data_IF_919629084656
#
_entry.id   IF_919629084656
#
_cell.length_a   1.000
_cell.length_b   1.000
_cell.length_c   1.000
_cell.angle_alpha   90.00
_cell.angle_beta   90.00
_cell.angle_gamma   90.00
#
_symmetry.space_group_name_H-M   'P 1'
#
loop_
_entity.id
_entity.type
_entity.pdbx_description
1 polymer ?
#
# COMPACT_ATOMS: atom_id res chain seq x y z
N UNK A 1 -2.27 20.41 0.75
CA UNK A 1 -2.31 20.31 -0.60
C UNK A 1 -2.21 18.42 -0.24
N UNK A 2 -3.39 17.95 -0.45
CA UNK A 2 -3.65 16.51 -0.70
C UNK A 2 -2.57 15.61 -1.40
N UNK A 3 -1.74 14.97 -0.63
CA UNK A 3 -0.81 13.70 -1.06
C UNK A 3 -1.25 13.05 -1.64
N UNK A 4 -2.44 12.22 -1.52
CA UNK A 4 -2.76 11.15 -2.23
C UNK A 4 -2.55 10.99 -3.93
N UNK A 5 -3.02 12.31 -4.35
CA UNK A 5 -2.96 12.69 -5.80
C UNK A 5 -1.75 12.37 -6.46
N UNK A 6 -0.28 12.79 -5.22
CA UNK A 6 1.11 12.69 -5.94
C UNK A 6 1.42 10.90 -6.52
N UNK A 7 0.55 9.67 -6.04
CA UNK A 7 0.67 8.18 -6.06
C UNK A 7 0.23 7.96 -7.93
N UNK A 8 -0.34 8.92 -9.11
CA UNK A 8 -0.55 8.19 -10.08
C UNK A 8 -1.31 7.40 -10.08
N UNK A 9 -2.58 6.83 -9.06
CA UNK A 9 -4.01 6.60 -9.48
C UNK A 9 -4.56 6.94 -10.86
N UNK A 10 -5.28 6.10 -11.07
CA UNK A 10 -6.10 6.22 -12.24
C UNK A 10 -7.71 6.76 -11.22
N UNK A 11 -8.70 7.54 -11.69
CA UNK A 11 -9.47 7.99 -11.30
C UNK A 11 -10.56 7.12 -10.26
N UNK A 12 -10.46 5.73 -10.84
CA UNK A 12 -11.30 4.91 -10.66
C UNK A 12 -10.45 4.11 -9.40
N UNK A 13 -9.41 3.80 -9.58
CA UNK A 13 -8.60 2.89 -8.47
C UNK A 13 -8.31 4.35 -6.89
N UNK A 14 -8.29 5.51 -7.51
CA UNK A 14 -8.02 6.48 -6.11
C UNK A 14 -9.29 6.74 -5.23
N UNK A 15 -10.97 6.65 -6.50
CA UNK A 15 -12.41 6.36 -5.99
C UNK A 15 -12.08 5.54 -5.09
N UNK A 16 -12.17 4.69 -5.16
CA UNK A 16 -12.04 3.03 -4.55
C UNK A 16 -11.17 3.72 -3.18
N UNK A 17 -10.25 3.45 -3.18
CA UNK A 17 -8.92 3.56 -2.43
C UNK A 17 -9.51 4.72 -0.98
N UNK A 18 -9.68 5.34 -1.65
CA UNK A 18 -10.08 6.74 -0.88
C UNK A 18 -11.82 6.56 0.09
N UNK A 19 -12.65 5.92 -0.82
CA UNK A 19 -13.91 4.97 -0.07
C UNK A 19 -13.65 4.46 1.03
N UNK A 20 -12.27 3.08 0.59
CA UNK A 20 -12.07 2.31 1.83
C UNK A 20 -11.56 2.94 2.77
N UNK A 21 -10.40 3.90 2.95
CA UNK A 21 -9.75 4.98 3.96
C UNK A 21 -10.25 5.27 4.72
N UNK A 22 -11.62 5.89 4.27
CA UNK A 22 -12.72 6.07 4.75
C UNK A 22 -13.90 5.69 5.88
N UNK A 23 -13.74 4.18 5.66
CA UNK A 23 -14.55 3.23 6.74
C UNK A 23 -14.26 3.18 7.91
N UNK A 24 -14.82 2.87 8.90
CA UNK A 24 -15.22 2.91 10.23
C UNK A 24 -14.38 2.11 11.16
N UNK A 25 -14.22 0.78 10.24
CA UNK A 25 -13.22 -0.84 11.13
C UNK A 25 -12.65 -1.41 9.38
N UNK A 26 -12.35 -2.16 9.75
CA UNK A 26 -11.65 -3.64 8.80
C UNK A 26 -10.27 -3.10 8.25
N UNK A 27 -9.95 -4.01 7.72
CA UNK A 27 -8.43 -3.78 7.83
C UNK A 27 -7.92 -4.00 6.38
N UNK A 28 -6.89 -2.31 5.42
CA UNK A 28 -6.28 -2.27 4.55
C UNK A 28 -5.08 -2.87 4.60
N UNK A 29 -4.24 -3.71 3.59
CA UNK A 29 -3.36 -4.26 3.21
C UNK A 29 -2.74 -3.22 2.07
N UNK A 30 -1.50 -2.95 1.86
CA UNK A 30 -0.45 -2.60 0.85
C UNK A 30 0.66 -3.72 1.21
N UNK A 31 0.48 -4.04 0.43
CA UNK A 31 1.85 -5.39 -0.59
C UNK A 31 2.78 -4.75 -1.95
N UNK A 32 3.86 -5.56 -1.59
CA UNK A 32 4.92 -5.29 -2.66
C UNK A 32 6.44 -5.59 -1.86
N UNK A 33 7.24 -5.35 -3.29
CA UNK A 33 8.78 -5.65 -2.93
C UNK A 33 9.18 -4.40 -1.49
N UNK A 34 10.26 -4.19 -1.22
CA UNK A 34 10.78 -3.40 -0.48
C UNK A 34 11.31 -2.12 -1.28
N UNK A 35 11.06 -0.99 -0.93
CA UNK A 35 10.74 0.27 -2.32
C UNK A 35 9.89 0.18 -3.18
N UNK A 36 8.96 -0.20 -2.96
CA UNK A 36 7.72 -0.20 -3.86
C UNK A 36 6.61 1.39 -3.63
N UNK A 37 6.75 2.29 -1.96
CA UNK A 37 6.47 3.24 -2.00
C UNK A 37 5.47 2.74 -0.96
N UNK A 38 4.88 1.97 -0.61
CA UNK A 38 4.27 1.49 0.61
C UNK A 38 3.95 2.13 1.42
N UNK A 39 4.74 2.76 2.68
CA UNK A 39 4.69 3.81 3.71
C UNK A 39 4.57 4.77 3.21
N UNK A 40 4.82 5.45 2.19
CA UNK A 40 4.73 6.56 1.72
C UNK A 40 2.81 6.76 1.22
N UNK A 41 2.66 5.70 0.86
CA UNK A 41 1.03 5.82 0.67
C UNK A 41 0.01 5.23 1.99
N UNK A 42 0.87 4.66 2.71
CA UNK A 42 0.33 4.49 4.13
C UNK A 42 0.13 6.06 4.60
N UNK A 43 1.12 7.34 4.77
CA UNK A 43 1.60 7.86 5.48
C UNK A 43 0.55 8.81 4.68
N UNK A 44 0.24 9.08 3.14
CA UNK A 44 -0.45 10.28 2.53
C UNK A 44 -2.25 9.51 3.12
N UNK A 45 -2.78 7.97 3.13
CA UNK A 45 -3.95 7.69 3.50
C UNK A 45 -4.18 8.30 4.73
N UNK A 46 -3.28 8.30 6.07
CA UNK A 46 -3.50 8.78 7.19
C UNK A 46 -3.65 10.27 7.33
N UNK A 47 -3.05 11.24 6.39
CA UNK A 47 -2.84 12.43 6.43
C UNK A 47 -4.33 12.79 5.83
N UNK A 48 -4.94 11.92 4.43
CA UNK A 48 -6.27 12.51 4.01
C UNK A 48 -7.22 11.91 5.69
N UNK A 49 -7.18 10.98 6.33
CA UNK A 49 -8.20 11.09 7.01
C UNK A 49 -8.04 11.74 8.79
N UNK A 50 -6.66 11.74 9.00
CA UNK A 50 -6.74 12.78 10.28
C UNK A 50 -7.45 13.82 10.52
N UNK A 51 -7.93 14.11 11.51
CA UNK A 51 -8.88 15.02 11.84
C UNK A 51 -8.77 15.00 13.47
N UNK A 52 -9.21 16.18 13.98
CA UNK A 52 -8.93 16.39 15.69
C UNK A 52 -9.67 15.35 16.50
N UNK A 53 -10.70 14.95 15.70
CA UNK A 53 -12.00 13.87 16.69
C UNK A 53 -11.72 12.28 16.05
N UNK A 54 -10.13 12.33 15.89
CA UNK A 54 -9.89 10.76 15.10
C UNK A 54 -7.99 10.19 16.09
N UNK A 55 -7.87 9.08 17.29
CA UNK A 55 -6.97 9.10 17.33
C UNK A 55 -6.07 8.27 16.62
N UNK A 56 -5.06 8.55 15.35
CA UNK A 56 -4.39 7.50 14.90
C UNK A 56 -2.94 7.53 15.68
N UNK A 57 -2.96 6.20 15.33
CA UNK A 57 -1.83 5.56 16.37
C UNK A 57 -1.02 4.43 15.01
N UNK A 58 0.64 4.94 15.18
CA UNK A 58 1.00 3.75 14.14
C UNK A 58 2.39 2.70 14.87
N UNK A 59 2.94 1.93 14.67
CA UNK A 59 4.11 1.15 15.34
C UNK A 59 4.56 0.60 14.19
N UNK A 60 6.09 1.42 14.10
CA UNK A 60 6.44 1.30 12.78
C UNK A 60 8.25 0.55 13.24
N UNK A 61 8.63 0.13 12.05
CA UNK A 61 10.29 -0.42 12.12
C UNK A 61 11.15 -0.01 10.67
N UNK A 62 11.90 1.07 10.68
CA UNK A 62 11.75 2.16 11.67
C UNK A 62 10.46 3.28 11.07
N UNK A 63 10.13 4.35 12.00
CA UNK A 63 9.34 5.12 11.70
C UNK A 63 10.72 5.91 10.48
N UNK A 64 9.65 6.39 9.61
CA UNK A 64 10.19 6.88 8.37
C UNK A 64 10.71 8.69 8.17
N UNK A 65 9.60 9.41 8.80
CA UNK A 65 9.55 10.48 9.11
C UNK A 65 8.31 10.94 10.47
N UNK A 66 8.46 12.34 10.78
CA UNK A 66 7.14 12.36 11.60
C UNK A 66 6.32 13.19 10.66
N UNK A 67 5.21 12.63 11.48
CA UNK A 67 3.87 13.31 10.83
C UNK A 67 2.80 13.74 12.24
N UNK A 68 2.68 15.22 12.16
CA UNK A 68 2.45 16.01 13.12
C UNK A 68 0.79 15.57 13.67
N UNK A 69 0.60 15.16 14.71
CA UNK A 69 -0.47 14.91 15.02
C UNK A 69 -1.07 13.64 15.06
N UNK A 70 -0.45 12.28 14.89
CA UNK A 70 -0.34 11.37 14.53
C UNK A 70 0.37 10.74 15.72
N UNK A 71 0.35 9.44 16.65
CA UNK A 71 0.81 8.96 17.43
C UNK A 71 2.13 7.70 16.98
N UNK A 72 3.06 8.02 16.84
CA UNK A 72 4.00 7.29 16.23
C UNK A 72 5.12 6.11 17.33
N UNK A 73 4.86 5.26 17.23
CA UNK A 73 5.81 4.50 18.23
C UNK A 73 6.66 3.64 16.94
N UNK A 74 8.01 3.92 17.84
CA UNK A 74 9.22 3.26 16.79
C UNK A 74 9.22 1.33 17.36
N UNK A 75 9.49 0.90 16.98
CA UNK A 75 9.87 -0.42 17.58
C UNK A 75 11.06 -0.81 17.93
N UNK A 76 11.56 -1.58 19.12
CA UNK A 76 12.63 -1.38 19.71
C UNK A 76 13.36 -2.62 20.48
N UNK A 77 13.77 -3.25 19.73
CA UNK A 77 13.69 -5.23 19.89
C UNK A 77 14.62 -5.35 21.19
N UNK A 78 15.74 -4.69 21.12
CA UNK A 78 16.83 -4.33 21.76
C UNK A 78 16.42 -4.07 23.52
N UNK A 79 15.37 -3.37 23.89
CA UNK A 79 14.48 -3.24 24.63
C UNK A 79 13.31 -4.32 25.01
N UNK A 80 13.04 -5.07 24.31
CA UNK A 80 12.12 -5.76 24.47
C UNK A 80 10.68 -5.04 23.85
N UNK A 81 10.54 -4.19 23.26
CA UNK A 81 9.68 -3.17 22.52
C UNK A 81 9.45 -3.73 21.27
N UNK A 82 9.08 -5.48 20.99
CA UNK A 82 8.54 -5.39 19.65
C UNK A 82 6.84 -5.17 19.17
N UNK A 83 6.27 -5.34 18.04
CA UNK A 83 5.42 -4.97 17.02
C UNK A 83 4.54 -5.80 18.08
N UNK A 84 4.16 -6.77 18.62
CA UNK A 84 3.34 -7.63 19.36
C UNK A 84 3.29 -6.76 20.65
N UNK A 85 4.34 -6.37 21.82
CA UNK A 85 4.46 -5.56 22.96
C UNK A 85 3.79 -4.18 22.64
N UNK A 86 3.72 -3.43 21.36
CA UNK A 86 3.61 -2.19 21.45
C UNK A 86 1.93 -2.36 21.03
N UNK A 87 1.36 -3.38 19.92
CA UNK A 87 0.46 -3.31 19.71
C UNK A 87 -0.61 -3.71 20.82
N UNK A 88 -0.26 -4.49 21.89
CA UNK A 88 -0.69 -5.06 23.45
C UNK A 88 -0.97 -3.73 23.94
N UNK A 89 -0.13 -2.84 24.02
CA UNK A 89 -0.01 -1.73 24.85
C UNK A 89 -1.12 -0.27 24.69
N UNK A 90 -1.38 -0.27 22.88
CA UNK A 90 -2.07 0.64 22.34
C UNK A 90 -3.52 0.23 22.34
N UNK A 91 -4.10 -1.17 22.14
CA UNK A 91 -5.00 -1.67 22.46
C UNK A 91 -6.27 -1.15 23.81
N UNK A 92 -5.10 -0.35 24.32
CA UNK A 92 -5.51 0.37 25.96
C UNK A 92 -6.08 1.80 25.98
N UNK A 93 -5.03 2.26 24.63
CA UNK A 93 -4.93 3.64 24.44
C UNK A 93 -6.18 4.20 23.57
N UNK A 94 -7.06 3.92 23.36
CA UNK A 94 -8.71 3.79 22.83
C UNK A 94 -8.22 4.50 21.19
N UNK A 95 -7.30 4.12 20.49
CA UNK A 95 -7.30 4.74 19.10
C UNK A 95 -8.16 4.01 18.04
N UNK A 96 -8.89 5.15 17.08
CA UNK A 96 -9.52 4.51 15.60
C UNK A 96 -9.08 4.59 14.61
N UNK A 97 -7.75 4.39 14.62
CA UNK A 97 -6.83 4.35 13.50
C UNK A 97 -5.84 3.62 13.91
N UNK A 98 -5.21 2.67 13.42
CA UNK A 98 -3.79 2.00 13.67
C UNK A 98 -3.89 1.66 12.02
N UNK A 99 -2.20 1.92 12.13
CA UNK A 99 -1.15 1.70 11.45
C UNK A 99 -0.02 0.28 12.28
N UNK A 100 0.11 -0.90 11.50
CA UNK A 100 1.11 -1.65 11.25
C UNK A 100 2.13 -1.46 10.53
N UNK A 101 3.38 -1.13 10.71
CA UNK A 101 4.32 -1.17 9.72
C UNK A 101 4.10 -2.38 8.72
N UNK A 102 4.55 -3.56 9.76
CA UNK A 102 4.17 -4.39 8.67
C UNK A 102 3.97 -5.65 9.61
N UNK A 103 3.31 -6.83 8.94
CA UNK A 103 3.09 -8.44 9.28
C UNK A 103 4.17 -9.56 9.20
N UNK A 104 4.58 -9.47 10.23
CA UNK A 104 5.65 -10.48 9.98
C UNK A 104 5.66 -11.48 10.24
N UNK A 105 4.66 -12.07 11.50
CA UNK A 105 4.36 -12.98 12.03
C UNK A 105 3.01 -13.26 12.65
N UNK A 106 2.57 -14.52 13.23
CA UNK A 106 1.37 -14.74 13.97
C UNK A 106 0.70 -14.08 14.74
N UNK A 107 1.51 -13.62 15.43
CA UNK A 107 1.06 -13.25 16.61
C UNK A 107 0.84 -11.51 16.55
N UNK A 108 1.27 -11.04 15.74
CA UNK A 108 0.89 -9.21 15.00
C UNK A 108 -0.20 -9.98 13.97
N UNK A 109 -0.34 -10.65 13.14
CA UNK A 109 -1.42 -10.92 12.43
C UNK A 109 -2.76 -11.07 13.24
N UNK A 110 -2.78 -11.67 14.25
CA UNK A 110 -3.75 -12.51 15.65
C UNK A 110 -4.30 -10.80 15.81
N UNK A 111 -3.56 -9.77 16.01
CA UNK A 111 -3.57 -8.88 17.00
C UNK A 111 -4.45 -7.97 15.74
N UNK A 112 -3.90 -7.61 14.72
CA UNK A 112 -4.40 -6.53 13.61
C UNK A 112 -5.87 -7.21 13.15
N UNK A 113 -6.38 -8.32 12.98
CA UNK A 113 -7.44 -9.07 12.54
C UNK A 113 -8.39 -8.28 13.73
N UNK A 114 -8.09 -9.10 15.06
CA UNK A 114 -9.22 -8.84 16.09
C UNK A 114 -9.29 -7.07 16.24
N UNK A 115 -8.39 -6.72 16.15
CA UNK A 115 -8.62 -4.70 15.75
C UNK A 115 -9.78 -4.36 15.07
N UNK A 116 -9.12 -4.98 13.86
CA UNK A 116 -10.33 -4.51 13.24
C UNK A 116 -11.64 -5.16 13.22
N UNK A 117 -12.03 -6.22 13.35
CA UNK A 117 -13.44 -6.62 13.91
C UNK A 117 -13.42 -5.98 14.87
N UNK A 118 -13.08 -5.47 15.53
CA UNK A 118 -13.52 -5.14 17.03
C UNK A 118 -13.88 -2.79 16.88
N UNK A 119 -14.21 -2.86 15.32
CA UNK A 119 -14.45 -1.39 15.43
C UNK A 119 -13.61 -0.53 14.46
N UNK A 120 -12.31 -1.12 14.61
CA UNK A 120 -11.35 -0.31 14.04
C UNK A 120 -10.90 -0.35 12.83
N UNK A 121 -10.16 0.98 12.50
CA UNK A 121 -9.53 0.88 11.09
C UNK A 121 -7.63 0.41 11.14
N UNK A 122 -7.70 -0.49 10.34
CA UNK A 122 -5.93 -0.95 10.33
C UNK A 122 -5.42 -0.99 9.53
N UNK A 123 -4.10 -0.20 8.97
CA UNK A 123 -3.20 -0.27 7.84
C UNK A 123 -2.64 -1.14 8.39
N UNK A 124 -2.39 -1.99 7.06
CA UNK A 124 -0.81 -2.76 7.59
C UNK A 124 -0.14 -2.69 5.60
N UNK A 125 1.15 -3.54 5.81
CA UNK A 125 1.44 -3.72 4.62
C UNK A 125 2.37 -5.86 4.98
N UNK A 126 2.24 -6.23 4.01
CA UNK A 126 2.95 -7.49 3.97
C UNK A 126 4.26 -7.28 2.53
N UNK A 127 4.77 -8.39 2.67
CA UNK A 127 5.64 -8.20 1.57
C UNK A 127 5.20 -9.35 0.74
N UNK A 128 4.60 -9.26 -0.81
CA UNK A 128 3.81 -10.43 -1.39
C UNK A 128 4.16 -9.59 -2.95
N UNK A 129 3.69 -10.61 -4.16
CA UNK A 129 3.95 -9.95 -5.20
C UNK A 129 2.89 -9.25 -5.76
N UNK A 130 2.05 -9.98 -5.62
CA UNK A 130 0.39 -9.34 -6.08
C UNK A 130 -0.96 -9.50 -5.20
N UNK A 131 -2.34 -8.72 -5.15
CA UNK A 131 -3.21 -8.84 -4.04
C UNK A 131 -3.81 -10.16 -3.92
N UNK A 132 -3.63 -11.40 -4.62
CA UNK A 132 -4.17 -12.51 -4.40
C UNK A 132 -2.99 -13.07 -3.24
N UNK A 133 -1.69 -13.48 -3.69
CA UNK A 133 -0.60 -13.70 -3.00
C UNK A 133 -0.44 -12.78 -1.41
N UNK A 134 -1.28 -11.82 -1.40
CA UNK A 134 -1.12 -10.91 -0.38
C UNK A 134 -2.15 -12.01 1.04
N UNK A 135 -3.17 -12.56 0.11
CA UNK A 135 -3.99 -13.41 1.00
C UNK A 135 -3.29 -14.83 1.66
N UNK A 136 -2.64 -15.58 0.50
CA UNK A 136 -2.29 -16.46 0.98
C UNK A 136 -0.81 -16.49 1.63
N UNK A 137 -0.44 -15.20 1.70
CA UNK A 137 1.00 -14.87 2.65
C UNK A 137 0.46 -14.98 4.15
N UNK A 138 -0.86 -13.49 3.88
CA UNK A 138 -2.05 -13.98 5.51
C UNK A 138 -2.49 -15.46 6.17
N UNK A 139 -2.65 -16.09 4.95
CA UNK A 139 -2.67 -17.44 5.23
C UNK A 139 -1.55 -18.15 5.79
N UNK A 140 -0.67 -18.45 5.32
CA UNK A 140 0.68 -19.41 5.94
C UNK A 140 1.44 -18.41 7.33
N UNK A 141 0.76 -17.10 7.60
CA UNK A 141 0.69 -16.74 8.81
C UNK A 141 0.02 -17.19 9.77
N UNK A 142 -1.03 -17.96 9.79
CA UNK A 142 -1.82 -18.90 10.45
C UNK A 142 -2.86 -18.34 10.43
N UNK A 143 -3.48 -17.26 9.98
CA UNK A 143 -4.77 -16.61 10.24
C UNK A 143 -5.99 -17.22 9.89
N UNK A 144 -6.98 -17.32 10.35
CA UNK A 144 -8.13 -18.72 9.64
C UNK A 144 -8.63 -17.99 8.29
N UNK A 145 -9.27 -18.79 7.17
CA UNK A 145 -9.65 -17.61 6.32
C UNK A 145 -10.88 -16.99 6.49
N UNK A 146 -11.58 -17.62 7.46
CA UNK A 146 -13.28 -17.23 7.78
C UNK A 146 -12.78 -15.53 8.61
N UNK A 147 -11.37 -15.74 9.39
CA UNK A 147 -11.10 -13.82 10.03
C UNK A 147 -10.56 -13.31 8.83
N UNK A 148 -9.81 -13.96 7.91
CA UNK A 148 -9.75 -12.87 6.94
C UNK A 148 -10.52 -12.38 5.96
N UNK A 149 -11.77 -13.34 5.45
CA UNK A 149 -12.67 -13.04 4.86
C UNK A 149 -13.50 -12.06 5.72
N UNK A 150 -13.72 -11.58 7.05
CA UNK A 150 -14.67 -10.97 7.83
C UNK A 150 -13.74 -9.73 8.43
N UNK A 151 -12.49 -9.36 8.27
CA UNK A 151 -11.34 -8.20 8.58
C UNK A 151 -10.95 -7.85 7.54
N UNK A 152 -10.57 -8.52 6.01
CA UNK A 152 -10.08 -7.74 5.01
C UNK A 152 -11.13 -6.83 4.22
N UNK A 153 -11.06 -5.61 3.94
CA UNK A 153 -11.70 -4.35 3.39
C UNK A 153 -11.00 -4.41 2.14
N UNK A 154 -9.66 -4.25 1.92
CA UNK A 154 -9.06 -3.61 0.56
C UNK A 154 -7.76 -4.41 0.87
N UNK A 155 -7.25 -4.97 -0.49
CA UNK A 155 -5.82 -4.98 -0.62
C UNK A 155 -5.14 -4.44 -1.84
N UNK A 156 -4.44 -3.75 -1.81
CA UNK A 156 -3.20 -3.25 -3.07
C UNK A 156 -2.09 -3.29 -3.07
N UNK A 157 -1.79 -3.90 -4.12
CA UNK A 157 -0.51 -5.00 -4.41
C UNK A 157 -0.15 -3.38 -5.32
N UNK A 158 1.57 -3.07 -5.24
CA UNK A 158 2.16 -1.70 -5.51
C UNK A 158 3.74 -2.01 -5.89
N UNK A 159 4.18 -1.25 -7.13
CA UNK A 159 5.30 -1.58 -7.64
C UNK A 159 5.60 0.46 -8.00
N UNK A 160 6.76 0.56 -8.18
CA UNK A 160 7.43 1.32 -8.30
C UNK A 160 8.09 1.45 -9.93
N UNK A 161 7.55 2.18 -10.90
CA UNK A 161 8.29 1.80 -12.38
C UNK A 161 8.98 3.22 -12.29
N UNK A 162 9.90 3.89 -13.31
CA UNK A 162 10.43 4.60 -13.71
C UNK A 162 9.95 5.33 -14.73
N UNK A 163 9.85 6.63 -14.56
CA UNK A 163 9.07 7.88 -15.65
C UNK A 163 9.55 8.21 -16.93
N UNK A 164 9.05 7.96 -17.87
CA UNK A 164 10.23 8.76 -18.96
C UNK A 164 10.32 9.89 -18.50
N UNK A 165 11.30 10.85 -19.04
CA UNK A 165 11.30 12.15 -19.12
C UNK A 165 10.44 12.80 -19.87
N UNK A 166 9.49 13.74 -19.51
CA UNK A 166 8.61 14.16 -20.82
C UNK A 166 9.32 15.28 -21.67
N UNK A 167 10.40 15.38 -21.38
CA UNK A 167 11.11 16.64 -22.20
C UNK A 167 12.15 15.77 -23.05
N UNK A 168 12.29 14.43 -23.09
CA UNK A 168 13.43 13.61 -23.55
C UNK A 168 13.05 12.27 -24.02
N UNK A 169 11.37 12.30 -24.28
CA UNK A 169 11.31 11.20 -24.90
C UNK A 169 11.18 11.31 -26.30
N UNK A 170 11.34 9.63 -26.85
CA UNK A 170 11.23 9.60 -28.50
C UNK A 170 10.01 8.75 -28.74
N UNK A 171 9.20 8.50 -29.76
CA UNK A 171 8.56 7.45 -30.03
C UNK A 171 9.31 6.28 -30.21
N UNK A 172 8.69 4.70 -29.93
CA UNK A 172 9.09 3.66 -29.83
C UNK A 172 8.10 2.95 -30.52
N UNK A 173 8.59 1.48 -31.05
CA UNK A 173 7.48 0.37 -31.62
C UNK A 173 7.60 -0.59 -31.41
N UNK A 174 6.68 -1.17 -30.34
CA UNK A 174 7.47 -2.30 -29.07
C UNK A 174 7.38 -3.27 -30.36
N UNK A 175 7.74 -4.27 -30.23
CA UNK A 175 7.41 -5.65 -30.95
C UNK A 175 6.45 -6.58 -30.60
N UNK A 176 5.72 -7.33 -31.43
CA UNK A 176 4.29 -8.20 -31.49
C UNK A 176 4.67 -8.83 -29.83
N UNK A 177 5.67 -9.22 -29.81
CA UNK A 177 6.03 -10.34 -28.36
C UNK A 177 5.25 -9.52 -27.16
N UNK A 178 6.04 -8.60 -27.20
CA UNK A 178 6.34 -6.95 -25.82
C UNK A 178 4.56 -6.85 -25.81
N UNK A 179 3.79 -6.72 -27.26
CA UNK A 179 2.70 -6.00 -27.20
C UNK A 179 1.70 -7.04 -27.00
N UNK A 180 1.57 -8.49 -27.13
CA UNK A 180 1.14 -9.83 -26.62
C UNK A 180 1.31 -10.05 -25.50
N UNK A 181 2.14 -9.74 -24.47
CA UNK A 181 2.60 -10.00 -22.88
C UNK A 181 2.21 -8.61 -22.58
N UNK A 182 1.72 -7.66 -22.91
CA UNK A 182 0.92 -6.46 -22.25
C UNK A 182 -0.41 -6.77 -22.61
N UNK A 183 -1.15 -7.56 -23.68
CA UNK A 183 -2.64 -7.96 -23.44
C UNK A 183 -3.14 -6.52 -24.01
N UNK A 184 -2.28 -6.28 -25.27
CA UNK A 184 -2.90 -4.82 -25.94
C UNK A 184 -2.73 -4.86 -27.38
N UNK A 185 -2.51 -6.36 -27.62
CA UNK A 185 -1.76 -6.35 -29.35
C UNK A 185 -3.06 -6.11 -30.34
N UNK A 186 -4.53 -6.35 -30.00
CA UNK A 186 -5.92 -5.74 -30.20
C UNK A 186 -5.74 -4.54 -30.67
N UNK A 187 -5.34 -3.77 -29.88
CA UNK A 187 -5.69 -2.10 -29.77
C UNK A 187 -4.11 -1.29 -30.22
N UNK A 188 -3.27 -2.16 -29.78
CA UNK A 188 -1.75 -1.23 -30.40
C UNK A 188 -1.58 -0.35 -31.43
N UNK A 189 -2.30 -0.51 -32.51
CA UNK A 189 -2.11 0.12 -33.47
C UNK A 189 -2.84 1.61 -33.37
N UNK A 190 -3.85 2.00 -32.07
CA UNK A 190 -4.55 2.79 -32.00
C UNK A 190 -3.96 3.89 -30.65
N UNK A 191 -2.30 3.57 -30.18
CA UNK A 191 -1.88 3.72 -29.26
C UNK A 191 -0.25 4.02 -30.04
N UNK A 192 -0.11 5.10 -29.44
CA UNK A 192 1.45 6.07 -29.69
C UNK A 192 1.98 5.49 -28.33
N UNK A 193 3.32 4.52 -28.77
CA UNK A 193 4.29 4.57 -27.60
C UNK A 193 5.51 4.93 -27.50
N UNK A 194 6.48 5.54 -26.12
CA UNK A 194 7.25 6.28 -26.24
C UNK A 194 8.25 5.16 -25.26
N UNK A 195 9.61 5.88 -25.07
CA UNK A 195 10.70 5.36 -24.82
C UNK A 195 11.70 7.08 -24.44
N UNK A 196 12.19 6.64 -23.34
CA UNK A 196 13.29 7.61 -22.50
C UNK A 196 14.83 7.78 -23.40
N UNK A 197 14.61 8.83 -23.69
CA UNK A 197 16.01 9.35 -24.62
C UNK A 197 17.17 9.49 -23.44
N UNK A 198 18.48 8.86 -23.53
CA UNK A 198 19.58 8.74 -22.90
C UNK A 198 20.22 10.37 -23.13
N UNK A 199 20.47 11.26 -22.37
CA UNK A 199 20.58 13.08 -22.43
C UNK A 199 21.71 12.87 -20.74
N UNK A 200 22.33 13.87 -21.24
CA UNK A 200 23.58 14.07 -19.92
C UNK A 200 22.15 14.74 -18.59
N UNK A 201 21.09 15.06 -19.10
CA UNK A 201 20.49 15.99 -18.15
C UNK A 201 19.30 14.89 -17.11
N UNK A 202 19.44 13.61 -17.66
CA UNK A 202 18.98 12.71 -17.13
C UNK A 202 19.89 11.48 -16.98
N UNK A 203 21.09 11.84 -16.53
CA UNK A 203 22.05 10.75 -15.84
C UNK A 203 22.07 9.92 -17.37
N UNK A 204 21.64 9.88 -18.46
CA UNK A 204 22.17 8.79 -19.58
C UNK A 204 20.61 7.69 -19.17
N UNK A 205 20.03 8.08 -18.58
CA UNK A 205 18.60 6.86 -18.88
C UNK A 205 17.54 7.28 -19.76
N UNK A 206 17.48 8.79 -19.62
CA UNK A 206 15.82 8.35 -20.71
C UNK A 206 14.66 8.82 -19.72
N UNK A 207 15.20 8.37 -18.52
CA UNK A 207 14.17 8.48 -17.46
C UNK A 207 14.23 9.42 -15.97
N UNK A 208 13.30 9.98 -15.63
CA UNK A 208 12.77 11.16 -14.83
C UNK A 208 11.77 10.87 -13.68
N UNK A 209 12.24 10.57 -12.12
CA UNK A 209 11.04 10.24 -11.20
C UNK A 209 10.67 9.10 -11.59
N UNK A 210 9.50 8.54 -10.57
CA UNK A 210 9.16 7.31 -10.27
C UNK A 210 7.66 7.44 -10.12
N UNK A 211 6.75 6.66 -10.58
CA UNK A 211 5.65 6.57 -10.99
C UNK A 211 5.47 5.03 -10.08
N UNK A 212 4.00 4.94 -9.60
CA UNK A 212 3.27 3.65 -8.59
C UNK A 212 2.44 3.42 -9.40
N UNK A 213 2.34 2.05 -9.80
CA UNK A 213 1.54 1.15 -10.51
C UNK A 213 0.65 0.66 -9.07
N UNK A 214 -0.89 0.09 -9.70
CA UNK A 214 -1.58 -0.46 -8.50
C UNK A 214 -2.36 -1.57 -9.03
N UNK A 215 -2.41 -2.87 -8.14
CA UNK A 215 -3.59 -3.98 -8.49
C UNK A 215 -4.38 -3.46 -6.85
N UNK A 216 -5.58 -3.62 -7.22
CA UNK A 216 -6.45 -3.27 -6.20
C UNK A 216 -7.46 -5.06 -5.97
N UNK A 217 -7.44 -5.24 -5.31
CA UNK A 217 -8.85 -6.24 -4.84
C UNK A 217 -9.59 -5.49 -3.57
N UNK A 218 -10.68 -5.45 -3.82
CA UNK A 218 -11.77 -5.05 -2.60
C UNK A 218 -12.09 -6.33 -2.47
N UNK A 219 -12.99 -6.70 -0.93
CA UNK A 219 -12.67 -7.97 -0.50
C UNK A 219 -14.35 -7.70 -0.57
N UNK A 220 -14.99 -8.05 -1.21
CA UNK A 220 -16.07 -8.46 -1.09
C UNK A 220 -17.09 -9.25 -0.71
N UNK A 221 -18.35 -10.04 -1.07
CA UNK A 221 -19.40 -10.99 -0.56
C UNK A 221 -19.38 -12.50 -1.49
N UNK A 222 -18.06 -11.56 -2.74
CA UNK A 222 -17.90 -12.87 -3.37
C UNK A 222 -16.83 -13.81 -3.05
N UNK A 223 -15.87 -12.94 -2.28
CA UNK A 223 -14.52 -13.72 -2.04
C UNK A 223 -14.55 -13.93 -0.85
N UNK A 224 -15.49 -13.52 0.41
CA UNK A 224 -15.54 -14.11 1.72
C UNK A 224 -16.13 -15.28 2.02
#
# INVERSE_FOLDING_TARGET
MRFIYLFSFTDDKLSIFKRWIKQPYGMIIISGPTGSGKSTTLYAALQEIKSDNINITTVEDPVEYQIPGINQIQVHDAIGLSFAAALRSILRQDPDVLLIGEIRDQETADIAVKFSMTGHLVFSTVHANDAPSTISRLLDLGVPPFLLGSSLNLIMAQRLVRTIDPNEKIEDNPTSDQLQRLGISENANQMTFYKGKPTQQNHNTGYKGRTAIHEILEVNSSIR
#
